data_IF_575108222292
#
_entry.id   IF_575108222292
#
_cell.length_a   1.000
_cell.length_b   1.000
_cell.length_c   1.000
_cell.angle_alpha   90.00
_cell.angle_beta   90.00
_cell.angle_gamma   90.00
#
_symmetry.space_group_name_H-M   'P 1'
#
loop_
_entity.id
_entity.type
_entity.pdbx_description
1 polymer ?
2 non-polymer ?
#
# COMPACT_ATOMS: atom_id res chain seq x y z
N UNK A 25 0.70 12.73 12.22
CA UNK A 25 -0.42 12.56 11.24
C UNK A 25 0.12 11.95 9.96
N UNK A 26 -0.77 11.61 9.03
CA UNK A 26 -0.35 11.01 7.77
C UNK A 26 -0.96 11.73 6.58
N UNK A 27 -0.20 11.85 5.50
CA UNK A 27 -0.68 12.52 4.29
C UNK A 27 -1.86 11.73 3.74
N UNK A 28 -1.72 10.41 3.78
CA UNK A 28 -2.77 9.51 3.30
C UNK A 28 -2.80 8.27 4.16
N UNK A 29 -3.99 7.79 4.48
CA UNK A 29 -4.12 6.60 5.31
C UNK A 29 -5.42 5.86 5.00
N UNK A 30 -5.33 4.53 4.95
CA UNK A 30 -6.52 3.72 4.69
C UNK A 30 -6.30 2.30 5.16
N UNK A 31 -7.40 1.60 5.40
CA UNK A 31 -7.33 0.21 5.86
C UNK A 31 -7.08 -0.73 4.69
N UNK A 32 -6.02 -1.52 4.79
CA UNK A 32 -5.69 -2.47 3.73
C UNK A 32 -4.73 -3.54 4.23
N UNK A 33 -4.97 -4.79 3.84
CA UNK A 33 -4.12 -5.89 4.25
C UNK A 33 -3.06 -6.18 3.19
N UNK A 34 -2.07 -7.00 3.54
CA UNK A 34 -1.01 -7.35 2.59
C UNK A 34 -1.26 -8.75 2.06
N UNK A 35 -0.46 -9.17 1.08
CA UNK A 35 -0.61 -10.50 0.50
C UNK A 35 0.74 -11.20 0.40
N UNK A 36 0.74 -12.53 0.38
CA UNK A 36 1.98 -13.28 0.29
C UNK A 36 1.83 -14.48 -0.66
N UNK A 37 2.93 -14.90 -1.24
CA UNK A 37 2.92 -16.05 -2.16
C UNK A 37 3.41 -17.31 -1.44
N UNK A 38 2.51 -18.27 -1.27
CA UNK A 38 2.88 -19.52 -0.62
C UNK A 38 3.39 -20.50 -1.66
N UNK A 39 4.59 -20.23 -2.19
CA UNK A 39 5.16 -21.09 -3.22
C UNK A 39 4.51 -20.77 -4.55
N UNK A 40 3.58 -21.62 -4.95
CA UNK A 40 2.87 -21.42 -6.21
C UNK A 40 1.40 -21.08 -5.94
N UNK A 41 1.07 -20.83 -4.67
CA UNK A 41 -0.31 -20.51 -4.31
C UNK A 41 -0.42 -19.08 -3.76
N UNK A 42 -1.32 -18.29 -4.34
CA UNK A 42 -1.51 -16.93 -3.86
C UNK A 42 -2.37 -16.98 -2.61
N UNK A 43 -1.91 -16.38 -1.51
CA UNK A 43 -2.69 -16.42 -0.29
C UNK A 43 -2.75 -15.04 0.39
N UNK A 44 -3.93 -14.49 0.61
CA UNK A 44 -4.11 -13.16 1.27
C UNK A 44 -3.92 -13.21 2.78
N UNK A 45 -3.35 -12.15 3.34
CA UNK A 45 -3.15 -12.08 4.78
C UNK A 45 -4.46 -11.66 5.44
N UNK A 46 -4.92 -12.45 6.40
CA UNK A 46 -6.17 -12.15 7.08
C UNK A 46 -5.99 -11.11 8.18
N UNK A 47 -4.75 -10.82 8.54
CA UNK A 47 -4.47 -9.83 9.58
C UNK A 47 -4.89 -8.45 9.12
N UNK A 48 -5.47 -7.67 10.04
CA UNK A 48 -5.90 -6.32 9.72
C UNK A 48 -4.71 -5.37 9.79
N UNK A 49 -4.54 -4.53 8.76
CA UNK A 49 -3.43 -3.60 8.74
C UNK A 49 -3.87 -2.22 8.27
N UNK A 50 -3.03 -1.23 8.52
CA UNK A 50 -3.33 0.14 8.11
C UNK A 50 -2.19 0.70 7.29
N UNK A 51 -2.49 1.07 6.04
CA UNK A 51 -1.48 1.63 5.16
C UNK A 51 -1.53 3.14 5.24
N UNK A 52 -0.39 3.77 5.47
CA UNK A 52 -0.35 5.22 5.56
C UNK A 52 0.98 5.78 5.08
N UNK A 53 0.95 7.07 4.75
CA UNK A 53 2.15 7.75 4.28
C UNK A 53 2.47 8.90 5.22
N UNK A 54 3.74 8.98 5.65
CA UNK A 54 4.14 10.04 6.56
C UNK A 54 5.35 10.78 6.01
N UNK A 55 5.38 12.08 6.28
CA UNK A 55 6.49 12.91 5.83
C UNK A 55 7.37 13.29 7.01
N UNK A 56 8.65 12.99 6.90
CA UNK A 56 9.59 13.31 7.97
C UNK A 56 10.13 14.72 7.80
N UNK A 57 10.84 15.21 8.81
CA UNK A 57 11.40 16.55 8.75
C UNK A 57 12.48 16.67 7.67
N UNK A 58 12.93 15.53 7.13
CA UNK A 58 13.93 15.55 6.08
C UNK A 58 13.28 15.64 4.69
N UNK A 59 11.95 15.81 4.67
CA UNK A 59 11.19 15.93 3.42
C UNK A 59 11.06 14.57 2.70
N UNK A 60 11.48 13.50 3.34
CA UNK A 60 11.38 12.17 2.73
C UNK A 60 9.99 11.59 2.94
N UNK A 61 9.57 10.73 2.00
CA UNK A 61 8.25 10.10 2.09
C UNK A 61 8.42 8.63 2.49
N UNK A 62 7.77 8.25 3.58
CA UNK A 62 7.88 6.88 4.07
C UNK A 62 6.56 6.13 3.90
N UNK A 63 6.63 5.01 3.20
CA UNK A 63 5.44 4.18 3.01
C UNK A 63 5.50 3.06 4.03
N UNK A 64 4.53 3.03 4.94
CA UNK A 64 4.55 2.02 5.99
C UNK A 64 3.25 1.25 6.10
N UNK A 65 3.36 0.03 6.62
CA UNK A 65 2.22 -0.83 6.83
C UNK A 65 2.27 -1.32 8.27
N UNK A 66 1.23 -1.00 9.03
CA UNK A 66 1.17 -1.35 10.44
C UNK A 66 0.01 -2.27 10.77
N UNK A 67 0.28 -3.25 11.63
CA UNK A 67 -0.76 -4.17 12.06
C UNK A 67 -1.66 -3.47 13.07
N UNK A 68 -2.96 -3.45 12.81
CA UNK A 68 -3.90 -2.79 13.72
C UNK A 68 -3.97 -3.53 15.06
N UNK A 69 -3.89 -4.85 15.01
CA UNK A 69 -3.97 -5.67 16.21
C UNK A 69 -2.82 -5.41 17.20
N UNK A 70 -1.60 -5.39 16.68
CA UNK A 70 -0.44 -5.18 17.56
C UNK A 70 -0.05 -3.70 17.63
N UNK A 71 -0.38 -2.94 16.60
CA UNK A 71 -0.04 -1.52 16.57
C UNK A 71 1.43 -1.32 16.17
N UNK A 72 2.13 -2.41 15.89
CA UNK A 72 3.54 -2.32 15.51
C UNK A 72 3.69 -2.14 14.00
N UNK A 73 4.68 -1.34 13.61
CA UNK A 73 4.95 -1.12 12.19
C UNK A 73 5.91 -2.18 11.69
N UNK A 74 5.45 -3.03 10.79
CA UNK A 74 6.29 -4.10 10.27
C UNK A 74 6.95 -3.70 8.95
N UNK A 75 6.33 -2.78 8.22
CA UNK A 75 6.88 -2.35 6.95
C UNK A 75 7.24 -0.87 6.99
N UNK A 76 8.48 -0.55 6.61
CA UNK A 76 8.94 0.82 6.59
C UNK A 76 9.90 1.01 5.42
N UNK A 77 9.40 1.59 4.32
CA UNK A 77 10.22 1.79 3.13
C UNK A 77 10.29 3.26 2.75
N UNK A 78 11.49 3.72 2.38
CA UNK A 78 11.68 5.11 1.97
C UNK A 78 11.41 5.22 0.47
N UNK A 79 10.44 6.04 0.09
CA UNK A 79 10.11 6.19 -1.33
C UNK A 79 10.37 7.62 -1.81
N UNK A 80 11.16 7.72 -2.88
CA UNK A 80 11.48 9.03 -3.46
C UNK A 80 10.47 9.36 -4.56
N UNK A 81 10.36 10.61 -4.93
CA UNK A 81 9.41 11.04 -5.99
C UNK A 81 9.55 10.22 -7.28
N UNK A 82 8.43 9.73 -7.79
CA UNK A 82 8.41 8.93 -9.02
C UNK A 82 9.21 7.63 -8.87
N UNK A 83 9.71 7.35 -7.66
CA UNK A 83 10.48 6.14 -7.43
C UNK A 83 9.63 4.88 -7.66
N UNK A 84 8.39 4.92 -7.19
CA UNK A 84 7.50 3.77 -7.32
C UNK A 84 6.16 4.17 -7.93
N UNK A 85 5.45 3.18 -8.46
CA UNK A 85 4.14 3.43 -9.06
C UNK A 85 3.07 2.55 -8.42
N UNK A 86 1.94 3.16 -8.09
CA UNK A 86 0.82 2.43 -7.47
C UNK A 86 -0.32 2.30 -8.47
N UNK A 87 -0.77 1.08 -8.74
CA UNK A 87 -1.83 0.87 -9.71
C UNK A 87 -2.66 -0.38 -9.39
N UNK A 88 -3.95 -0.32 -9.71
CA UNK A 88 -4.84 -1.46 -9.48
C UNK A 88 -4.41 -2.64 -10.35
N UNK A 89 -4.64 -3.87 -9.86
CA UNK A 89 -4.28 -5.05 -10.61
C UNK A 89 -5.51 -5.68 -11.27
N UNK A 90 -5.69 -5.52 -12.57
CA UNK A 90 -6.87 -6.10 -13.30
C UNK A 90 -6.87 -7.62 -13.27
N UNK A 91 -5.73 -8.23 -12.98
CA UNK A 91 -5.63 -9.68 -12.96
C UNK A 91 -6.45 -10.28 -11.81
N UNK A 92 -6.79 -9.46 -10.81
CA UNK A 92 -7.58 -9.98 -9.71
C UNK A 92 -9.05 -9.54 -9.87
N UNK A 93 -9.99 -10.47 -9.98
CA UNK A 93 -11.44 -10.15 -10.17
C UNK A 93 -11.99 -9.23 -9.09
N UNK A 94 -11.36 -9.23 -7.92
CA UNK A 94 -11.84 -8.41 -6.82
C UNK A 94 -11.86 -6.93 -7.20
N UNK A 95 -10.81 -6.48 -7.86
CA UNK A 95 -10.74 -5.08 -8.28
C UNK A 95 -10.36 -4.16 -7.11
N UNK A 96 -10.14 -4.75 -5.93
CA UNK A 96 -9.77 -4.00 -4.74
C UNK A 96 -8.28 -4.12 -4.47
N UNK A 97 -7.57 -4.79 -5.38
CA UNK A 97 -6.14 -5.01 -5.20
C UNK A 97 -5.29 -3.99 -5.93
N UNK A 98 -4.32 -3.43 -5.20
CA UNK A 98 -3.40 -2.47 -5.77
C UNK A 98 -1.97 -2.96 -5.54
N UNK A 99 -1.07 -2.66 -6.47
CA UNK A 99 0.30 -3.10 -6.35
C UNK A 99 1.28 -1.94 -6.46
N UNK A 100 2.32 -1.99 -5.64
CA UNK A 100 3.34 -0.96 -5.65
C UNK A 100 4.60 -1.50 -6.31
N UNK A 101 4.95 -0.95 -7.46
CA UNK A 101 6.12 -1.40 -8.20
C UNK A 101 7.32 -0.50 -7.95
N UNK A 102 8.43 -1.10 -7.54
CA UNK A 102 9.64 -0.34 -7.29
C UNK A 102 10.48 -0.27 -8.57
N UNK A 103 10.71 0.94 -9.05
CA UNK A 103 11.50 1.13 -10.25
C UNK A 103 12.91 0.61 -10.03
N UNK A 104 13.43 0.85 -8.84
CA UNK A 104 14.77 0.38 -8.48
C UNK A 104 14.66 -0.86 -7.60
N UNK A 105 14.89 -2.03 -8.19
CA UNK A 105 14.82 -3.28 -7.45
C UNK A 105 13.69 -4.16 -7.97
N UNK A 106 12.75 -3.58 -8.72
CA UNK A 106 11.64 -4.33 -9.26
C UNK A 106 10.83 -4.98 -8.13
N UNK A 107 10.94 -4.43 -6.93
CA UNK A 107 10.20 -4.95 -5.79
C UNK A 107 8.71 -4.73 -5.99
N UNK A 108 7.91 -5.74 -5.66
CA UNK A 108 6.46 -5.62 -5.82
C UNK A 108 5.74 -5.96 -4.51
N UNK A 109 4.82 -5.09 -4.12
CA UNK A 109 4.04 -5.31 -2.91
C UNK A 109 2.55 -5.26 -3.26
N UNK A 110 1.77 -6.19 -2.71
CA UNK A 110 0.34 -6.23 -3.00
C UNK A 110 -0.48 -5.88 -1.76
N UNK A 111 -1.49 -5.03 -1.97
CA UNK A 111 -2.37 -4.62 -0.90
C UNK A 111 -3.83 -4.67 -1.37
N UNK A 112 -4.75 -4.89 -0.43
CA UNK A 112 -6.16 -4.94 -0.79
C UNK A 112 -6.98 -4.11 0.18
N UNK A 113 -7.83 -3.24 -0.37
CA UNK A 113 -8.64 -2.37 0.47
C UNK A 113 -9.53 -3.18 1.40
N UNK A 114 -9.68 -2.69 2.62
CA UNK A 114 -10.50 -3.37 3.62
C UNK A 114 -11.75 -2.54 3.95
N UNK A 115 -11.89 -1.39 3.29
CA UNK A 115 -13.05 -0.54 3.54
C UNK A 115 -14.30 -1.22 2.99
N UNK A 116 -15.44 -1.04 3.63
CA UNK A 116 -16.71 -1.69 3.16
C UNK A 116 -17.17 -1.13 1.82
N UNK A 117 -16.96 0.16 1.62
CA UNK A 117 -17.35 0.81 0.38
C UNK A 117 -16.19 0.85 -0.61
N UNK A 118 -16.50 0.63 -1.88
CA UNK A 118 -15.48 0.66 -2.92
C UNK A 118 -15.47 2.02 -3.62
N UNK A 119 -16.47 2.84 -3.33
CA UNK A 119 -16.57 4.16 -3.94
C UNK A 119 -15.35 5.03 -3.60
N UNK A 120 -14.88 4.95 -2.35
CA UNK A 120 -13.74 5.76 -1.93
C UNK A 120 -12.42 5.01 -2.07
N UNK A 121 -12.48 3.71 -2.38
CA UNK A 121 -11.26 2.92 -2.52
C UNK A 121 -10.39 3.47 -3.65
N UNK A 122 -11.02 3.83 -4.76
CA UNK A 122 -10.29 4.37 -5.91
C UNK A 122 -9.67 5.71 -5.56
N UNK A 123 -10.39 6.51 -4.78
CA UNK A 123 -9.91 7.82 -4.38
C UNK A 123 -8.64 7.71 -3.55
N UNK A 124 -8.62 6.74 -2.63
CA UNK A 124 -7.45 6.54 -1.79
C UNK A 124 -6.24 6.16 -2.63
N UNK A 125 -6.46 5.31 -3.63
CA UNK A 125 -5.38 4.88 -4.50
C UNK A 125 -4.79 6.08 -5.25
N UNK A 126 -5.67 6.92 -5.79
CA UNK A 126 -5.23 8.09 -6.53
C UNK A 126 -4.39 9.02 -5.66
N UNK A 127 -4.85 9.25 -4.43
CA UNK A 127 -4.12 10.14 -3.52
C UNK A 127 -2.73 9.58 -3.25
N UNK A 128 -2.65 8.28 -3.05
CA UNK A 128 -1.37 7.63 -2.78
C UNK A 128 -0.42 7.83 -3.95
N UNK A 129 -0.93 7.63 -5.16
CA UNK A 129 -0.11 7.78 -6.35
C UNK A 129 0.42 9.21 -6.48
N UNK A 130 -0.42 10.19 -6.20
CA UNK A 130 0.00 11.59 -6.30
C UNK A 130 1.14 11.90 -5.33
N UNK A 131 1.03 11.41 -4.10
CA UNK A 131 2.08 11.67 -3.11
C UNK A 131 3.37 10.96 -3.49
N UNK A 132 3.25 9.76 -4.06
CA UNK A 132 4.44 9.00 -4.44
C UNK A 132 5.09 9.61 -5.68
N UNK A 133 4.28 10.15 -6.59
CA UNK A 133 4.81 10.73 -7.82
C UNK A 133 4.99 12.25 -7.70
N UNK A 134 4.57 12.83 -6.59
CA UNK A 134 4.71 14.28 -6.40
C UNK A 134 5.29 14.58 -5.02
X LIG B 1 -0.73 -13.44 -9.21
X LIG B 1 -1.41 -13.02 -8.27
X LIG B 1 -2.66 -13.08 -8.33
X LIG B 1 -0.78 -12.50 -7.13
X LIG B 1 0.60 -12.57 -7.07
X LIG B 1 1.28 -12.15 -5.92
X LIG B 1 0.55 -11.67 -4.84
X LIG B 1 -0.84 -11.59 -4.93
X LIG B 1 -1.52 -11.99 -6.07
X LIG B 1 -2.80 -11.67 -6.28
X LIG B 1 -3.63 -11.39 -5.26
X LIG B 1 -3.43 -11.68 -4.08
X LIG B 1 -6.00 -10.95 -4.50
X LIG B 1 -6.74 -11.06 -3.65
X LIG B 1 -5.62 -12.92 -7.14
X LIG B 1 -5.73 -13.80 -6.07
X LIG B 1 -5.95 -13.36 -8.41
X LIG B 1 -6.37 -14.67 -8.61
X LIG B 1 -6.48 -15.54 -7.53
X LIG B 1 -6.16 -15.11 -6.24
X LIG B 1 -6.29 -15.87 -5.15
X LIG B 1 -6.68 -17.16 -5.22
X LIG B 1 -6.93 -17.78 -6.24
X LIG B 1 -6.80 -17.82 -4.00
X LIG B 1 -6.32 -17.28 -2.80
X LIG B 1 -6.45 -17.99 -1.62
X LIG B 1 -7.05 -19.24 -1.62
X LIG B 1 -7.20 -20.03 -0.32
X LIG B 1 -7.53 -19.79 -2.80
X LIG B 1 -7.40 -19.07 -4.00
X LIG B 1 -5.57 -11.36 -6.98
X LIG B 1 -5.00 -10.80 -5.66
X LIG B 1 1.17 -12.99 -7.90
X LIG B 1 2.36 -12.19 -5.88
X LIG B 1 1.05 -11.34 -3.94
X LIG B 1 -1.37 -11.21 -4.05
X LIG B 1 -3.15 -11.62 -7.22
X LIG B 1 -5.45 -13.47 -5.06
X LIG B 1 -5.87 -12.69 -9.26
X LIG B 1 -6.61 -15.02 -9.61
X LIG B 1 -6.81 -16.56 -7.73
X LIG B 1 -6.07 -15.46 -4.26
X LIG B 1 -5.83 -16.31 -2.80
X LIG B 1 -6.08 -17.56 -0.69
X LIG B 1 -6.30 -20.63 -0.14
X LIG B 1 -8.06 -20.70 -0.40
X LIG B 1 -7.35 -19.34 0.51
X LIG B 1 -7.99 -20.77 -2.81
X LIG B 1 -7.77 -19.50 -4.92
X LIG B 1 -4.96 -10.95 -7.80
X LIG B 1 -4.85 -9.73 -5.82
#
# INVERSE_FOLDING_TARGET
>A
GPGSMTTSGALFPSLVPGSRGASNKYLVEFRAGKMSLKGTTVTPDKRKGLVYIQQTDDSLIHFCWKDRTSGNVEDDLIIFPDDCEFKRVPQCPSGRVYVLKFKAGSKRLFFWMQEPKTDQDEEHCRKVNEYLNNPPMPGALGASGSSGHELSAL
>B hetero
1 XAY O4 C25 O3 C24 C23 C22 C21 C20 C19 N3 C18 O2 C17 N2 C13 C14 C12 C11 C10 C9 N1 C8 O1 C5 C4 C3 C2 C1 C7 C6 C15 C16 H18 H17 H16 H15 H14 H12 H11 H10 H9 H8 H5 H4 H1 H3 H2 H7 H6 H13 H19
#
